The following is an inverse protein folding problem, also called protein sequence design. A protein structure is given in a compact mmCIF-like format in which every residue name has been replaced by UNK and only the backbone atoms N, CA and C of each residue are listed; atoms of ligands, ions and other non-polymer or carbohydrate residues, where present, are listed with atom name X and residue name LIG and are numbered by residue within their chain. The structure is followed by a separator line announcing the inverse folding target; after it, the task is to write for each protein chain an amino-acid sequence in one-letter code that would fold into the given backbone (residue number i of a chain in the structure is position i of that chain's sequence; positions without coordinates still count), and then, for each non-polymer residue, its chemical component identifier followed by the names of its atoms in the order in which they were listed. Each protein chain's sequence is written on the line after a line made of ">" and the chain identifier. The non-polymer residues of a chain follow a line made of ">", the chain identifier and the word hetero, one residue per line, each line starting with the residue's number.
data_IF_113327213885
#
_entry.id   IF_113327213885
#
_cell.length_a   1.000
_cell.length_b   1.000
_cell.length_c   1.000
_cell.angle_alpha   90.00
_cell.angle_beta   90.00
_cell.angle_gamma   90.00
#
_symmetry.space_group_name_H-M   'P 1'
#
loop_
_entity.id
_entity.type
_entity.pdbx_description
1 polymer ?
#
# COMPACT_ATOMS: atom_id res chain seq x y z
N UNK A 1 -13.16 35.31 18.97
CA UNK A 1 -12.24 34.25 18.37
C UNK A 1 -11.24 34.35 16.77
N UNK A 2 -10.67 35.06 16.52
CA UNK A 2 -10.62 35.13 15.08
C UNK A 2 -9.38 33.98 14.60
N UNK A 3 -10.20 32.75 13.85
CA UNK A 3 -9.76 31.66 13.28
C UNK A 3 -8.78 32.00 12.13
N UNK A 4 -7.41 32.19 12.66
CA UNK A 4 -5.98 32.44 11.25
C UNK A 4 -6.43 31.17 10.80
N UNK A 5 -6.94 31.00 9.32
CA UNK A 5 -7.21 29.55 9.03
C UNK A 5 -5.78 29.61 8.09
N UNK A 6 -4.82 28.49 8.80
CA UNK A 6 -3.44 28.32 8.46
C UNK A 6 -3.57 27.34 7.16
N UNK A 7 -2.72 28.57 6.40
CA UNK A 7 -2.51 28.01 4.87
C UNK A 7 -1.40 27.20 5.06
N UNK A 8 -1.66 25.95 4.23
CA UNK A 8 -0.43 24.51 4.01
C UNK A 8 0.34 25.41 3.45
N UNK A 9 1.93 25.83 3.71
CA UNK A 9 2.73 25.44 2.74
C UNK A 9 3.24 24.84 1.62
N UNK A 10 2.43 23.70 1.54
CA UNK A 10 2.17 22.57 0.40
C UNK A 10 0.73 22.39 -0.03
N UNK A 11 0.88 21.98 -1.53
CA UNK A 11 -0.25 22.60 -2.28
C UNK A 11 -1.39 21.68 -1.83
N UNK A 12 -2.73 22.17 -2.36
CA UNK A 12 -4.00 22.02 -1.90
C UNK A 12 -4.66 21.24 -2.83
N UNK A 13 -5.53 19.73 -2.37
CA UNK A 13 -6.14 18.91 -3.32
C UNK A 13 -6.78 19.83 -4.41
N UNK A 14 -7.22 19.46 -5.31
CA UNK A 14 -8.04 20.26 -6.25
C UNK A 14 -9.53 20.12 -6.11
N UNK A 15 -9.83 18.88 -5.29
CA UNK A 15 -11.16 18.67 -4.97
C UNK A 15 -11.26 17.19 -3.58
N UNK A 16 -12.27 17.55 -3.48
CA UNK A 16 -12.56 16.05 -2.19
C UNK A 16 -12.57 14.78 -3.18
N UNK A 17 -13.15 14.47 -4.18
CA UNK A 17 -12.39 13.58 -4.48
C UNK A 17 -11.19 13.26 -5.26
N UNK A 18 -10.60 13.67 -5.61
CA UNK A 18 -8.63 13.75 -5.80
C UNK A 18 -8.68 13.36 -4.04
N UNK A 19 -9.03 14.39 -3.06
CA UNK A 19 -8.46 13.74 -1.89
C UNK A 19 -8.97 12.05 -1.55
N UNK A 20 -9.95 11.47 -1.79
CA UNK A 20 -10.35 10.52 -1.49
C UNK A 20 -9.22 9.22 -2.59
N UNK A 21 -9.27 9.84 -3.60
CA UNK A 21 -8.22 8.53 -4.66
C UNK A 21 -7.39 8.80 -3.98
N UNK A 22 -6.39 9.76 -4.10
CA UNK A 22 -5.21 9.76 -3.28
C UNK A 22 -5.12 9.19 -2.15
N UNK A 23 -5.89 9.27 -1.03
CA UNK A 23 -5.81 8.46 0.23
C UNK A 23 -6.26 7.40 -0.06
N UNK A 24 -6.81 6.71 -1.00
CA UNK A 24 -6.94 5.07 -1.97
C UNK A 24 -6.26 4.68 -2.27
N UNK A 25 -5.11 5.36 -3.56
CA UNK A 25 -4.22 4.71 -3.81
C UNK A 25 -2.77 5.20 -2.56
N UNK A 26 -3.07 5.53 -1.75
CA UNK A 26 -1.84 5.49 -1.00
C UNK A 26 -2.18 3.96 0.15
N UNK A 27 -3.54 3.81 0.35
CA UNK A 27 -3.55 2.66 1.14
C UNK A 27 -4.03 1.02 0.08
N UNK A 28 -4.00 1.31 -1.32
CA UNK A 28 -3.98 0.36 -2.15
C UNK A 28 -2.36 0.26 -3.10
N UNK A 29 -1.81 -0.62 -2.73
CA UNK A 29 -0.53 -0.95 -3.04
C UNK A 29 -0.24 -2.40 -3.30
N UNK A 30 1.01 -2.48 -3.48
CA UNK A 30 1.62 -3.87 -3.92
C UNK A 30 1.20 -5.14 -2.64
N UNK A 31 1.27 -4.22 -1.60
CA UNK A 31 0.97 -5.04 -0.10
C UNK A 31 -0.39 -6.18 -0.43
N UNK A 32 -1.82 -5.18 -1.16
CA UNK A 32 -2.79 -6.23 -1.74
C UNK A 32 -2.72 -7.27 -2.61
N UNK A 33 -2.03 -7.05 -3.31
CA UNK A 33 -1.36 -8.06 -4.38
C UNK A 33 -1.50 -9.24 -4.40
N UNK A 34 0.07 -9.19 -3.58
CA UNK A 34 1.02 -9.89 -3.42
C UNK A 34 0.91 -11.23 -1.98
N UNK A 35 0.97 -9.86 -0.41
CA UNK A 35 1.10 -9.98 0.30
C UNK A 35 -0.34 -10.59 1.40
N UNK A 36 -1.01 -9.66 0.50
CA UNK A 36 -2.77 -9.96 1.05
C UNK A 36 -3.21 -11.85 1.50
N UNK A 37 -2.63 -12.41 -0.46
CA UNK A 37 -3.25 -13.36 -0.84
C UNK A 37 -2.45 -14.36 -0.10
N UNK A 38 -0.94 -14.46 -0.06
CA UNK A 38 -0.04 -14.66 0.57
C UNK A 38 -0.45 -15.15 2.62
N UNK A 39 -0.48 -14.12 3.00
CA UNK A 39 -0.88 -14.23 4.24
C UNK A 39 -2.54 -14.91 4.60
N UNK A 40 -3.23 -14.79 3.46
CA UNK A 40 -4.79 -15.29 3.82
C UNK A 40 -4.22 -16.90 3.16
N UNK A 41 -3.50 -17.28 2.37
CA UNK A 41 -3.60 -18.44 2.05
C UNK A 41 -2.51 -19.86 3.07
N UNK A 42 -1.89 -19.18 4.00
CA UNK A 42 -0.83 -19.48 5.11
C UNK A 42 -1.31 -19.32 6.42
N UNK A 43 -2.66 -18.64 6.61
CA UNK A 43 -2.81 -18.03 7.65
C UNK A 43 -4.65 -18.93 8.04
N UNK A 44 -4.91 -19.31 7.43
CA UNK A 44 -6.35 -20.31 7.23
C UNK A 44 -7.65 -19.62 6.36
N UNK A 45 -7.09 -19.09 5.62
CA UNK A 45 -8.29 -18.51 4.20
C UNK A 45 -9.01 -17.85 5.15
N UNK A 46 -10.26 -18.15 4.59
CA UNK A 46 -11.43 -17.45 4.97
C UNK A 46 -11.40 -16.68 7.05
N UNK A 47 -11.11 -17.35 7.67
CA UNK A 47 -11.00 -16.95 9.15
C UNK A 47 -9.76 -16.05 9.23
N UNK A 48 -8.79 -15.92 8.53
CA UNK A 48 -8.08 -14.59 8.54
C UNK A 48 -8.05 -13.60 7.88
N UNK A 49 -9.16 -13.86 6.80
CA UNK A 49 -9.93 -12.80 6.26
C UNK A 49 -11.02 -11.94 6.99
N UNK A 50 -11.91 -12.88 7.77
CA UNK A 50 -12.73 -12.29 8.69
C UNK A 50 -12.10 -11.92 9.93
N UNK A 51 -11.08 -12.24 10.39
CA UNK A 51 -10.29 -11.23 11.62
C UNK A 51 -9.87 -10.48 10.94
N UNK A 52 -9.05 -9.94 10.11
CA UNK A 52 -8.64 -9.08 9.07
C UNK A 52 -9.59 -7.82 8.95
N UNK A 53 -11.16 -8.37 8.38
CA UNK A 53 -12.13 -7.37 8.32
C UNK A 53 -12.38 -6.56 9.90
N UNK A 54 -12.90 -7.23 10.22
CA UNK A 54 -12.92 -6.58 11.96
C UNK A 54 -11.60 -5.87 12.32
N UNK A 55 -10.61 -6.51 11.81
CA UNK A 55 -9.43 -5.41 12.85
C UNK A 55 -9.36 -4.08 11.95
N UNK A 56 -9.39 -4.41 10.53
CA UNK A 56 -9.70 -2.73 9.71
C UNK A 56 -10.82 -2.30 9.99
N UNK A 57 -12.18 -2.49 10.62
CA UNK A 57 -13.36 -2.07 10.76
C UNK A 57 -13.22 -1.27 12.23
N UNK A 58 -12.75 -1.94 13.18
CA UNK A 58 -12.75 -1.19 14.42
C UNK A 58 -11.31 -0.64 14.62
N UNK A 59 -10.22 -1.23 14.34
CA UNK A 59 -8.71 -0.28 14.48
C UNK A 59 -8.21 0.81 13.29
N UNK A 60 -8.84 0.03 12.01
CA UNK A 60 -8.00 0.64 10.73
C UNK A 60 -9.39 1.78 10.54
N UNK A 61 -9.97 2.13 10.85
CA UNK A 61 -11.36 2.98 10.17
C UNK A 61 -10.80 4.08 11.29
N UNK A 62 -11.19 3.86 12.81
CA UNK A 62 -10.84 4.73 13.51
C UNK A 62 -9.30 5.76 13.36
N UNK A 63 -8.69 4.85 13.40
CA UNK A 63 -7.37 5.34 13.25
C UNK A 63 -7.04 6.26 12.06
N UNK A 64 -7.79 5.90 10.73
CA UNK A 64 -7.54 6.46 9.56
C UNK A 64 -7.96 8.11 10.05
N UNK A 65 -9.44 7.70 10.21
CA UNK A 65 -9.93 9.21 11.32
C UNK A 65 -9.63 9.72 11.94
N UNK A 66 -8.36 9.69 12.92
CA UNK A 66 -7.95 10.57 13.86
C UNK A 66 -7.14 11.12 12.93
N UNK A 67 -5.90 10.20 12.24
CA UNK A 67 -5.07 10.71 11.39
C UNK A 67 -5.45 11.87 10.47
N UNK A 68 -6.46 11.18 9.77
CA UNK A 68 -6.64 12.53 8.72
C UNK A 68 -7.82 14.36 9.55
N UNK A 69 -7.78 13.84 10.60
CA UNK A 69 -8.54 14.77 11.37
C UNK A 69 -7.62 15.81 11.91
N UNK A 70 -6.56 14.99 12.51
CA UNK A 70 -5.34 15.70 12.70
C UNK A 70 -4.15 16.46 12.19
N UNK A 71 -4.11 16.01 10.88
CA UNK A 71 -3.73 16.43 9.63
C UNK A 71 -4.29 17.51 9.41
N UNK A 72 -5.92 17.35 9.20
CA UNK A 72 -6.81 18.68 8.84
C UNK A 72 -6.29 19.72 9.77
N UNK A 73 -6.22 19.14 10.99
CA UNK A 73 -5.91 20.65 11.52
C UNK A 73 -4.81 21.25 11.99
N UNK A 74 -3.66 20.20 11.68
CA UNK A 74 -2.77 20.58 11.81
C UNK A 74 -2.12 21.72 10.57
N UNK A 75 -2.18 20.65 9.54
CA UNK A 75 -1.37 21.13 7.71
C UNK A 75 -0.42 21.49 7.70
N UNK A 76 0.40 20.49 8.83
CA UNK A 76 1.66 20.73 8.56
C UNK A 76 1.91 19.26 8.25
N UNK A 77 3.79 19.07 8.64
CA UNK A 77 3.90 17.72 8.41
C UNK A 77 3.90 17.31 9.73
N UNK A 78 3.72 15.57 9.83
CA UNK A 78 3.32 15.00 10.87
C UNK A 78 3.88 15.35 12.13
N UNK A 79 5.21 15.75 11.86
CA UNK A 79 6.11 15.86 13.41
C UNK A 79 5.49 17.12 13.86
N UNK A 80 5.70 18.31 13.31
CA UNK A 80 4.72 19.70 13.51
C UNK A 80 3.80 19.99 13.79
N UNK A 81 2.77 19.26 13.13
CA UNK A 81 1.29 18.84 13.31
C UNK A 81 1.22 18.66 14.75
N UNK A 82 1.80 17.33 15.31
CA UNK A 82 1.48 17.02 16.22
C UNK A 82 2.42 17.53 17.53
N UNK A 83 3.50 18.71 17.05
CA UNK A 83 4.11 19.39 17.93
C UNK A 83 3.02 21.13 18.53
N UNK A 84 2.23 21.40 17.32
CA UNK A 84 1.69 22.40 17.19
C UNK A 84 0.27 22.01 17.75
N UNK A 85 -0.25 20.74 17.77
CA UNK A 85 -1.26 20.79 18.68
C UNK A 85 -1.49 20.18 20.30
N UNK A 86 0.34 19.97 20.70
CA UNK A 86 0.21 19.52 21.73
C UNK A 86 0.88 20.97 22.59
N UNK A 87 1.06 22.04 21.76
CA UNK A 87 1.10 22.97 22.13
C UNK A 87 -0.78 23.82 22.26
N UNK A 88 -1.20 23.48 21.46
CA UNK A 88 -2.50 24.06 21.55
C UNK A 88 -3.36 23.50 22.95
N UNK A 89 -3.22 22.47 22.84
CA UNK A 89 -4.07 21.90 23.85
C UNK A 89 -3.46 21.81 24.85
N UNK A 90 -2.33 22.30 25.79
CA UNK A 90 -2.09 22.06 26.61
C UNK A 90 -1.15 20.82 27.01
N UNK A 91 -1.01 19.71 26.04
CA UNK A 91 -0.77 18.35 26.19
C UNK A 91 0.58 18.12 26.37
N UNK A 92 1.52 17.42 27.31
CA UNK A 92 2.71 17.33 26.68
C UNK A 92 3.71 16.77 25.77
N UNK A 93 4.46 17.32 25.45
CA UNK A 93 5.83 17.91 24.37
C UNK A 93 5.81 16.30 23.34
N UNK A 94 5.84 15.29 24.68
CA UNK A 94 6.35 13.70 23.77
C UNK A 94 4.95 13.44 23.09
N UNK A 95 4.04 13.94 22.90
CA UNK A 95 2.97 13.51 21.54
C UNK A 95 3.77 13.54 20.06
N UNK A 96 4.96 14.56 20.04
CA UNK A 96 5.91 14.29 18.88
C UNK A 96 6.16 13.72 18.68
N UNK A 97 6.44 12.49 19.37
CA UNK A 97 7.56 10.94 19.19
C UNK A 97 6.17 10.71 18.45
N UNK A 98 5.21 10.20 18.07
CA UNK A 98 3.92 9.54 17.84
C UNK A 98 4.60 10.03 16.09
N UNK A 99 4.23 11.49 15.44
CA UNK A 99 4.97 12.35 14.28
C UNK A 99 6.24 11.95 13.81
N UNK A 100 7.48 11.64 14.52
CA UNK A 100 8.58 11.06 14.70
C UNK A 100 8.72 9.70 14.70
N UNK A 101 7.44 8.66 15.09
CA UNK A 101 8.04 7.25 14.79
C UNK A 101 6.95 6.78 13.33
N UNK A 102 5.98 7.36 13.35
CA UNK A 102 5.19 8.14 11.75
C UNK A 102 5.93 7.94 10.35
N UNK A 103 7.17 8.88 10.80
CA UNK A 103 8.17 9.49 9.56
C UNK A 103 9.32 8.44 9.71
N UNK A 104 9.77 7.86 10.74
CA UNK A 104 10.52 6.80 10.76
C UNK A 104 10.27 5.43 9.71
N UNK A 105 9.56 5.43 10.42
CA UNK A 105 8.08 4.15 9.80
C UNK A 105 8.55 4.18 8.20
N UNK A 106 7.76 5.68 7.38
CA UNK A 106 7.83 5.52 6.16
C UNK A 106 8.97 5.30 5.56
N UNK A 107 9.61 6.19 6.31
CA UNK A 107 11.18 6.13 5.66
C UNK A 107 11.83 4.52 5.98
N UNK A 108 11.50 3.85 6.42
CA UNK A 108 11.67 2.18 6.79
C UNK A 108 11.06 1.52 5.37
N UNK A 109 9.80 1.68 5.41
CA UNK A 109 8.93 1.07 5.01
C UNK A 109 9.20 1.37 2.93
N UNK A 110 10.06 2.57 2.77
CA UNK A 110 10.04 3.16 1.75
C UNK A 110 11.20 2.35 1.42
N UNK A 111 12.40 1.87 2.57
CA UNK A 111 13.66 1.34 2.18
C UNK A 111 13.78 -0.09 1.34
N UNK A 112 12.71 -0.81 1.63
CA UNK A 112 12.04 -2.43 1.27
C UNK A 112 11.30 -2.22 -0.13
N UNK A 113 10.12 -1.21 0.35
CA UNK A 113 9.27 -1.11 -0.97
C UNK A 113 9.74 -0.56 -2.55
N UNK A 114 10.22 0.21 -2.32
CA UNK A 114 11.11 0.37 -3.64
C UNK A 114 12.09 -0.67 -4.36
N UNK A 115 12.43 -1.52 -3.30
CA UNK A 115 13.22 -3.01 -3.86
C UNK A 115 12.12 -3.57 -5.04
N UNK A 116 10.69 -3.95 -3.89
CA UNK A 116 9.68 -4.46 -4.56
C UNK A 116 9.15 -3.97 -6.02
N UNK A 117 9.15 -2.16 -5.67
CA UNK A 117 8.49 -1.93 -7.11
C UNK A 117 9.30 -1.84 -8.00
N UNK A 118 11.19 -1.50 -7.86
CA UNK A 118 11.83 -2.16 -8.87
C UNK A 118 11.34 -3.54 -9.21
N UNK A 119 11.21 -4.86 -8.92
CA UNK A 119 10.61 -5.95 -9.50
C UNK A 119 9.32 -5.81 -9.83
N UNK A 120 8.60 -5.06 -9.64
CA UNK A 120 7.77 -4.91 -10.97
C UNK A 120 7.99 -4.36 -11.80
N UNK A 121 8.70 -3.13 -12.14
CA UNK A 121 9.28 -2.56 -13.64
C UNK A 121 10.01 -3.81 -13.99
N UNK A 122 11.26 -4.63 -13.57
CA UNK A 122 12.00 -5.54 -13.95
C UNK A 122 10.86 -6.76 -14.72
N UNK A 123 10.26 -7.15 -14.24
CA UNK A 123 9.01 -8.36 -14.54
C UNK A 123 8.40 -7.36 -15.61
N UNK A 124 8.28 -6.39 -15.77
CA UNK A 124 7.11 -5.73 -16.86
C UNK A 124 7.92 -5.91 -18.06
N UNK A 125 9.24 -5.27 -18.02
CA UNK A 125 10.65 -5.57 -18.97
C UNK A 125 10.70 -7.35 -19.75
N UNK A 126 10.50 -8.34 -18.59
CA UNK A 126 10.86 -9.79 -18.81
C UNK A 126 9.64 -10.37 -19.75
N UNK A 127 7.96 -9.62 -18.99
CA UNK A 127 7.29 -9.80 -20.04
C UNK A 127 7.13 -9.50 -21.42
N UNK A 128 7.32 -8.29 -21.56
CA UNK A 128 7.31 -7.37 -22.76
C UNK A 128 8.37 -8.20 -23.83
N UNK A 129 9.53 -8.97 -23.54
CA UNK A 129 10.76 -9.28 -23.95
C UNK A 129 9.98 -10.99 -24.44
N UNK A 130 9.16 -11.28 -23.40
CA UNK A 130 8.29 -12.88 -24.07
C UNK A 130 9.22 -13.65 -23.29
N UNK A 131 9.97 -13.67 -22.43
CA UNK A 131 10.43 -14.53 -21.44
C UNK A 131 9.42 -15.23 -20.88
N UNK A 132 8.57 -14.97 -20.76
CA UNK A 132 7.44 -15.61 -19.90
C UNK A 132 6.68 -16.99 -20.86
N UNK A 133 6.93 -16.82 -22.22
CA UNK A 133 6.87 -17.11 -22.95
C UNK A 133 7.04 -18.77 -23.21
N UNK A 134 5.42 -19.78 -22.52
CA UNK A 134 5.88 -21.12 -22.72
C UNK A 134 6.58 -21.61 -21.55
N UNK A 135 7.36 -20.97 -20.43
CA UNK A 135 7.68 -21.35 -18.85
C UNK A 135 6.42 -22.60 -18.38
N UNK A 136 7.44 -23.69 -17.46
CA UNK A 136 7.05 -24.23 -16.75
C UNK A 136 7.27 -23.46 -15.44
N UNK A 137 5.88 -24.07 -14.52
CA UNK A 137 6.17 -23.51 -12.91
C UNK A 137 7.32 -23.36 -12.54
N UNK A 138 8.47 -24.65 -12.79
CA UNK A 138 9.97 -24.46 -12.14
C UNK A 138 11.04 -23.61 -12.87
N UNK A 139 10.54 -23.35 -13.93
CA UNK A 139 11.29 -22.07 -15.14
C UNK A 139 10.95 -20.55 -14.55
N UNK A 140 10.05 -20.56 -14.10
CA UNK A 140 9.64 -19.25 -13.54
C UNK A 140 10.32 -19.01 -12.20
N UNK A 141 10.15 -20.23 -11.22
CA UNK A 141 10.74 -20.04 -10.31
C UNK A 141 12.09 -20.11 -10.02
N UNK A 142 12.87 -20.50 -10.93
CA UNK A 142 14.08 -20.02 -11.49
C UNK A 142 14.32 -18.79 -11.88
N UNK A 143 13.66 -18.15 -12.64
CA UNK A 143 13.85 -16.90 -13.08
C UNK A 143 13.72 -15.76 -12.37
N UNK A 144 12.77 -16.08 -11.27
CA UNK A 144 12.27 -15.39 -10.31
C UNK A 144 13.90 -15.69 -9.04
N UNK A 145 14.24 -16.45 -8.79
CA UNK A 145 15.81 -16.87 -7.91
C UNK A 145 17.03 -16.03 -8.49
N UNK A 146 16.75 -16.27 -9.94
CA UNK A 146 18.24 -15.92 -10.77
C UNK A 146 18.03 -14.23 -10.60
N UNK A 147 17.10 -13.61 -10.64
CA UNK A 147 16.27 -12.26 -10.57
C UNK A 147 16.40 -11.52 -9.64
N UNK A 148 16.07 -11.86 -8.20
CA UNK A 148 16.41 -11.70 -7.11
C UNK A 148 17.61 -11.87 -6.07
N UNK A 149 18.37 -13.14 -6.82
CA UNK A 149 19.98 -12.97 -6.46
C UNK A 149 21.31 -12.71 -7.00
N UNK A 150 20.41 -11.52 -8.32
CA UNK A 150 21.35 -10.54 -8.76
C UNK A 150 21.67 -9.70 -8.56
N UNK A 151 22.95 -9.02 -7.67
CA UNK A 151 22.85 -7.97 -6.46
C UNK A 151 22.81 -6.55 -7.50
N UNK A 152 23.17 -6.87 -8.75
CA UNK A 152 23.69 -5.46 -9.96
C UNK A 152 21.66 -5.22 -10.26
N UNK A 153 21.37 -6.32 -10.94
CA UNK A 153 20.36 -6.07 -11.56
C UNK A 153 18.73 -5.42 -10.36
N UNK A 154 19.27 -5.87 -9.37
CA UNK A 154 18.27 -5.16 -7.79
C UNK A 154 18.71 -4.05 -8.24
N UNK A 155 19.89 -3.71 -7.22
CA UNK A 155 20.44 -1.71 -7.52
C UNK A 155 19.94 -1.22 -8.86
N UNK A 156 20.15 -1.70 -9.91
CA UNK A 156 19.45 -1.54 -10.84
C UNK A 156 18.02 -0.97 -11.48
N UNK A 157 17.13 -1.83 -10.77
CA UNK A 157 15.43 -1.61 -10.91
C UNK A 157 15.18 -0.57 -9.45
N UNK A 158 15.81 -0.80 -8.96
CA UNK A 158 15.55 -0.18 -7.33
C UNK A 158 15.77 1.36 -7.27
N UNK A 159 17.10 1.89 -8.08
CA UNK A 159 17.45 3.15 -8.58
C UNK A 159 16.85 3.42 -9.72
N UNK A 160 15.73 3.05 -10.80
CA UNK A 160 15.19 3.21 -11.46
C UNK A 160 13.45 3.68 -11.06
N UNK A 161 13.03 2.93 -10.03
CA UNK A 161 12.00 2.93 -9.52
C UNK A 161 12.03 4.21 -8.53
N UNK A 162 12.96 4.53 -7.94
CA UNK A 162 13.36 5.74 -7.16
C UNK A 162 13.33 6.88 -8.13
N UNK A 163 14.00 7.05 -8.91
CA UNK A 163 14.07 8.14 -10.02
C UNK A 163 12.45 8.20 -10.61
N UNK A 164 11.88 7.34 -10.74
CA UNK A 164 10.33 7.85 -11.11
C UNK A 164 9.70 8.01 -10.42
N UNK A 165 9.63 7.48 -8.80
CA UNK A 165 8.92 8.11 -7.61
C UNK A 165 9.42 9.22 -7.32
N UNK A 166 10.80 9.45 -7.57
CA UNK A 166 11.35 11.11 -7.22
C UNK A 166 10.97 12.25 -8.15
N UNK A 167 11.04 11.86 -9.11
CA UNK A 167 10.34 12.47 -10.46
C UNK A 167 8.73 13.19 -10.16
N UNK A 168 7.63 12.33 -9.87
CA UNK A 168 6.49 12.31 -9.68
C UNK A 168 6.36 13.27 -8.17
N UNK A 169 7.62 12.93 -7.66
CA UNK A 169 7.29 13.88 -5.89
C UNK A 169 7.44 14.89 -6.12
N UNK A 170 9.03 15.25 -7.32
CA UNK A 170 9.36 16.62 -7.51
C UNK A 170 8.53 17.38 -8.37
N UNK A 171 7.25 16.47 -8.80
CA UNK A 171 6.27 17.33 -9.89
C UNK A 171 5.10 18.23 -9.09
N UNK A 172 5.30 17.33 -7.48
CA UNK A 172 3.98 18.37 -6.17
C UNK A 172 3.05 17.46 -6.79
N UNK A 173 2.23 18.04 -5.69
CA UNK A 173 0.85 16.94 -5.36
C UNK A 173 -0.08 17.11 -7.03
N UNK A 174 -0.83 18.44 -6.75
CA UNK A 174 -1.70 18.49 -8.10
C UNK A 174 -1.21 18.43 -9.53
N UNK A 175 0.30 18.38 -9.99
CA UNK A 175 0.76 18.29 -11.32
C UNK A 175 1.03 16.76 -11.77
N UNK A 176 2.22 15.95 -9.79
CA UNK A 176 2.45 15.15 -10.14
C UNK A 176 1.50 14.00 -9.41
N UNK A 177 1.07 13.66 -8.33
CA UNK A 177 0.25 12.78 -7.20
C UNK A 177 -0.69 12.40 -7.62
N UNK A 178 -1.54 13.46 -8.11
CA UNK A 178 -3.04 13.92 -8.38
C UNK A 178 -3.20 13.11 -9.67
N UNK A 179 -2.18 13.47 -10.64
CA UNK A 179 -2.86 12.75 -12.13
C UNK A 179 -2.54 11.59 -12.20
N UNK A 180 -1.16 10.98 -11.22
CA UNK A 180 -0.95 9.52 -11.30
C UNK A 180 -1.76 8.94 -10.65
N UNK A 181 -2.50 9.13 -9.65
CA UNK A 181 -4.12 8.64 -9.21
C UNK A 181 -4.95 8.18 -9.79
N UNK A 182 -5.50 9.64 -10.25
CA UNK A 182 -6.61 9.73 -11.13
C UNK A 182 -6.70 9.15 -12.22
N UNK A 183 -5.60 8.21 -13.01
CA UNK A 183 -5.66 7.52 -13.94
C UNK A 183 -4.88 6.29 -14.09
N UNK A 184 -3.92 5.62 -13.09
CA UNK A 184 -3.60 5.05 -12.44
C UNK A 184 -4.50 3.59 -11.86
N UNK A 185 -5.23 4.83 -10.74
CA UNK A 185 -6.38 3.86 -9.54
C UNK A 185 -7.20 3.31 -10.44
N UNK A 186 -8.01 3.61 -11.23
CA UNK A 186 -9.12 3.51 -12.62
C UNK A 186 -8.38 2.10 -13.14
N UNK A 187 -7.31 2.60 -13.64
CA UNK A 187 -6.60 1.18 -14.65
C UNK A 187 -6.09 0.06 -13.87
N UNK A 188 -5.41 0.19 -12.67
CA UNK A 188 -5.57 -1.13 -11.78
C UNK A 188 -7.05 -1.70 -11.57
N UNK A 189 -8.12 -0.53 -11.06
CA UNK A 189 -9.20 -1.45 -11.10
C UNK A 189 -10.21 -2.52 -12.12
N UNK A 190 -9.84 -1.88 -13.53
CA UNK A 190 -9.96 -2.43 -14.47
C UNK A 190 -9.83 -3.66 -15.11
N UNK A 191 -8.06 -3.40 -14.59
CA UNK A 191 -6.87 -4.60 -14.91
C UNK A 191 -7.36 -6.05 -13.78
N UNK A 192 -7.81 -5.43 -12.60
CA UNK A 192 -8.07 -6.47 -11.49
C UNK A 192 -9.56 -7.45 -12.06
N UNK A 193 -10.60 -6.26 -12.72
CA UNK A 193 -11.60 -7.15 -13.23
C UNK A 193 -11.83 -7.72 -14.26
N UNK A 194 -10.31 -7.67 -15.01
CA UNK A 194 -10.62 -8.57 -16.26
C UNK A 194 -9.57 -9.72 -15.51
N UNK A 195 -8.72 -9.81 -14.60
CA UNK A 195 -8.29 -11.09 -14.15
C UNK A 195 -8.78 -12.09 -13.66
N UNK A 196 -9.61 -11.32 -12.89
CA UNK A 196 -11.05 -12.30 -12.40
C UNK A 196 -11.90 -12.61 -13.52
N UNK A 197 -11.95 -11.71 -14.30
CA UNK A 197 -13.15 -12.57 -15.50
C UNK A 197 -11.84 -13.81 -15.93
N UNK A 198 -11.05 -13.61 -16.40
CA UNK A 198 -9.72 -14.79 -16.49
C UNK A 198 -10.01 -15.68 -15.60
N UNK A 199 -9.63 -15.64 -14.09
CA UNK A 199 -9.46 -16.74 -13.25
C UNK A 199 -10.83 -17.31 -13.53
N UNK A 200 -11.97 -17.19 -13.74
CA UNK A 200 -13.41 -17.30 -13.97
C UNK A 200 -13.06 -18.69 -15.03
N UNK A 201 -12.64 -18.51 -15.97
CA UNK A 201 -12.56 -19.64 -17.14
C UNK A 201 -11.40 -20.76 -16.99
N UNK A 202 -10.49 -20.61 -15.43
CA UNK A 202 -9.59 -21.62 -15.37
C UNK A 202 -10.35 -23.00 -14.93
N UNK A 203 -11.47 -23.22 -14.89
CA UNK A 203 -12.33 -24.32 -13.69
C UNK A 203 -12.17 -24.50 -12.37
N UNK A 204 -11.10 -23.38 -11.90
CA UNK A 204 -10.62 -23.68 -10.70
C UNK A 204 -11.62 -22.87 -9.50
N UNK A 205 -12.32 -21.49 -10.52
CA UNK A 205 -12.40 -20.42 -9.33
C UNK A 205 -13.60 -20.67 -8.40
N UNK A 206 -14.00 -21.56 -8.82
CA UNK A 206 -15.57 -22.20 -7.61
C UNK A 206 -14.50 -22.48 -6.31
N UNK A 207 -13.26 -23.25 -6.86
CA UNK A 207 -12.68 -24.34 -5.48
C UNK A 207 -12.02 -22.81 -4.41
N UNK A 208 -11.62 -21.51 -5.24
CA UNK A 208 -10.62 -20.16 -4.49
C UNK A 208 -12.28 -19.59 -4.37
N UNK A 209 -13.36 -19.85 -4.52
CA UNK A 209 -14.27 -18.97 -3.66
C UNK A 209 -14.83 -19.87 -2.48
N UNK A 210 -14.96 -21.13 -2.54
CA UNK A 210 -14.92 -22.04 -1.58
C UNK A 210 -14.06 -21.71 -0.15
N UNK A 211 -12.41 -21.50 -0.90
CA UNK A 211 -11.60 -21.61 0.48
C UNK A 211 -11.64 -20.11 0.91
N UNK A 212 -11.71 -18.67 0.48
CA UNK A 212 -12.29 -17.42 0.87
C UNK A 212 -12.88 -17.34 1.30
N UNK A 213 -14.62 -17.78 1.15
CA UNK A 213 -15.72 -17.56 1.88
C UNK A 213 -16.47 -18.77 3.35
N UNK A 214 -15.34 -20.15 3.02
CA UNK A 214 -16.12 -20.90 4.12
C UNK A 214 -15.24 -20.72 5.27
N UNK A 215 -15.66 -20.29 6.14
CA UNK A 215 -14.72 -20.45 7.76
C UNK A 215 -14.21 -21.70 8.02
N UNK A 216 -12.78 -21.69 7.77
CA UNK A 216 -11.78 -22.65 8.54
C UNK A 216 -11.08 -22.28 8.94
N UNK A 217 -11.30 -22.31 10.83
CA UNK A 217 -10.72 -21.96 11.85
C UNK A 217 -9.22 -22.98 12.19
N UNK A 218 -9.62 -24.26 11.58
CA UNK A 218 -8.41 -25.04 12.09
C UNK A 218 -7.18 -24.40 12.02
N UNK A 219 -6.67 -24.40 10.93
CA UNK A 219 -5.71 -23.41 10.67
C UNK A 219 -4.86 -21.93 11.58
N UNK A 220 -6.03 -21.13 12.12
CA UNK A 220 -6.50 -20.23 12.78
C UNK A 220 -5.72 -20.26 14.47
N UNK A 221 -4.53 -19.42 14.27
CA UNK A 221 -4.09 -19.48 15.55
C UNK A 221 -3.68 -18.16 16.10
N UNK A 222 -3.27 -17.69 17.53
CA UNK A 222 -3.11 -16.63 18.06
C UNK A 222 -2.06 -15.39 16.87
N UNK A 223 -1.30 -16.24 16.49
CA UNK A 223 -0.09 -15.61 15.54
C UNK A 223 -0.89 -15.40 14.44
N UNK A 224 -2.30 -16.02 13.76
CA UNK A 224 -2.74 -15.72 12.58
C UNK A 224 -3.66 -14.25 13.19
N UNK A 225 -4.46 -14.08 14.60
CA UNK A 225 -4.92 -12.48 14.50
C UNK A 225 -3.77 -11.78 14.51
N UNK A 226 -2.39 -11.90 15.67
CA UNK A 226 -1.69 -11.04 15.56
C UNK A 226 -1.21 -10.28 14.14
N UNK A 227 -0.90 -11.40 13.19
CA UNK A 227 -0.66 -10.58 11.58
C UNK A 227 -1.72 -10.49 10.89
N UNK A 228 -3.29 -10.54 11.26
CA UNK A 228 -4.04 -9.94 10.53
C UNK A 228 -4.02 -8.36 11.44
N UNK A 229 -3.89 -8.02 12.36
CA UNK A 229 -4.13 -6.69 13.38
C UNK A 229 -2.54 -5.90 11.99
N UNK A 230 -1.94 -6.59 11.54
CA UNK A 230 -0.90 -5.47 11.03
C UNK A 230 0.12 -5.86 11.54
#
# INVERSE_FOLDING_TARGET
>A
MITHDRQSMHGQWSSRLTFVMAATGAAVGLGNIWKFPYLTGVHGGSAFVLAYMLCVAFLGIPMMMAEVMLGRRGRQTPVNTMRTLAEETNAGQGWQLIGWSGTLAGILILSYYSVIGGWTIGYIVHAAAGDFSGLSGDGASSLFGDFVGSPLIQVGWHTTFMFITMFIVARGVQSGLEKADTYLMPALLVLLLVLVGYAMTTGYFMKGLVFLFTPDFTHFSRASMLTAMG
#
